data_IF_230742316292
#
_entry.id   IF_230742316292
#
_cell.length_a   1.000
_cell.length_b   1.000
_cell.length_c   1.000
_cell.angle_alpha   90.00
_cell.angle_beta   90.00
_cell.angle_gamma   90.00
#
_symmetry.space_group_name_H-M   'P 1'
#
loop_
_entity.id
_entity.type
_entity.pdbx_description
1 polymer ?
#
# COMPACT_ATOMS: atom_id res chain seq x y z
N UNK A 1 -13.43 0.66 24.59
CA UNK A 1 -12.50 0.73 23.30
C UNK A 1 -11.69 1.63 23.59
N UNK A 2 -10.30 1.29 23.74
CA UNK A 2 -9.08 2.22 24.15
C UNK A 2 -8.98 2.50 23.02
N UNK A 3 -9.19 4.14 22.65
CA UNK A 3 -8.75 4.68 21.28
C UNK A 3 -7.28 4.62 21.24
N UNK A 4 -7.06 3.94 20.36
CA UNK A 4 -5.41 4.20 19.88
C UNK A 4 -4.93 5.42 18.92
N UNK A 5 -4.13 6.22 19.64
CA UNK A 5 -3.80 7.62 18.67
C UNK A 5 -2.99 7.04 17.32
N UNK A 6 -3.16 7.76 16.42
CA UNK A 6 -2.82 7.65 15.11
C UNK A 6 -0.76 7.23 15.25
N UNK A 7 -0.80 7.89 16.11
CA UNK A 7 0.76 8.35 16.79
C UNK A 7 1.38 7.07 17.23
N UNK A 8 0.81 6.01 17.90
CA UNK A 8 0.90 5.14 18.81
C UNK A 8 0.92 3.84 17.43
N UNK A 9 0.10 3.88 16.51
CA UNK A 9 -0.18 2.74 15.42
C UNK A 9 0.91 3.03 14.52
N UNK A 10 1.60 4.97 13.85
CA UNK A 10 2.39 4.90 13.55
C UNK A 10 3.97 4.12 14.05
N UNK A 11 3.97 4.53 15.47
CA UNK A 11 5.11 4.08 16.00
C UNK A 11 5.41 2.74 15.84
N UNK A 12 4.52 2.02 16.56
CA UNK A 12 4.92 0.42 16.87
C UNK A 12 4.80 0.05 15.12
N UNK A 13 4.64 0.28 14.10
CA UNK A 13 4.55 -0.13 12.79
C UNK A 13 5.81 0.28 12.17
N UNK A 14 6.58 1.18 12.27
CA UNK A 14 7.95 1.84 11.97
C UNK A 14 8.40 0.92 12.97
N UNK A 15 8.42 0.36 14.18
CA UNK A 15 9.43 0.09 15.11
C UNK A 15 9.67 -1.61 14.28
N UNK A 16 8.21 -1.89 14.25
CA UNK A 16 8.40 -3.63 13.84
C UNK A 16 9.39 -3.70 12.53
N UNK A 17 9.07 -2.72 11.61
CA UNK A 17 8.95 -2.78 10.18
C UNK A 17 10.95 -2.48 10.11
N UNK A 18 11.01 -1.46 11.25
CA UNK A 18 13.04 -1.70 11.35
C UNK A 18 13.98 -2.58 12.18
N UNK A 19 12.82 -3.24 12.94
CA UNK A 19 13.37 -4.80 13.78
C UNK A 19 13.23 -6.13 12.62
N UNK A 20 12.38 -5.83 12.05
CA UNK A 20 11.93 -7.02 10.61
C UNK A 20 13.53 -6.87 9.55
N UNK A 21 13.29 -5.26 9.24
CA UNK A 21 14.76 -4.77 8.61
C UNK A 21 16.09 -5.57 8.77
N UNK A 22 16.46 -5.51 10.24
CA UNK A 22 17.39 -5.96 11.06
C UNK A 22 17.98 -7.45 11.07
N UNK A 23 16.29 -8.10 11.77
CA UNK A 23 16.14 -9.77 11.47
C UNK A 23 16.70 -10.12 10.38
N UNK A 24 16.16 -9.48 8.95
CA UNK A 24 16.24 -10.57 8.23
C UNK A 24 17.27 -9.81 7.23
N UNK A 25 18.05 -9.41 7.67
CA UNK A 25 19.44 -8.48 6.94
C UNK A 25 19.06 -8.09 5.27
N UNK A 26 17.99 -7.91 5.15
CA UNK A 26 17.20 -6.87 3.85
C UNK A 26 17.52 -5.71 3.97
N UNK A 27 18.35 -4.89 2.68
CA UNK A 27 18.56 -4.19 2.74
C UNK A 27 17.72 -2.82 1.82
N UNK A 28 16.63 -2.68 1.19
CA UNK A 28 15.54 -2.37 0.73
C UNK A 28 16.05 -1.13 0.11
N UNK A 29 15.90 -0.72 -1.28
CA UNK A 29 16.50 0.77 -1.74
C UNK A 29 16.17 1.85 -1.02
N UNK A 30 16.98 2.89 -1.16
CA UNK A 30 16.74 4.12 -0.25
C UNK A 30 14.54 4.62 -0.50
N UNK A 31 14.14 4.85 0.62
CA UNK A 31 12.57 5.27 0.31
C UNK A 31 12.01 4.04 -0.05
N UNK A 32 12.12 3.04 -0.01
CA UNK A 32 11.49 1.75 -0.12
C UNK A 32 10.47 1.75 1.03
N UNK A 33 9.29 1.64 1.24
CA UNK A 33 8.52 1.84 2.68
C UNK A 33 7.54 0.72 2.26
N UNK A 34 6.61 0.83 3.06
CA UNK A 34 5.24 -0.55 3.10
C UNK A 34 4.64 0.06 1.55
N UNK A 35 4.97 -0.66 0.85
CA UNK A 35 4.52 -0.19 -0.70
C UNK A 35 3.19 -1.03 -1.76
N UNK A 36 1.86 -1.11 -1.27
CA UNK A 36 1.32 -2.16 -1.81
C UNK A 36 1.18 -2.33 -3.48
N UNK A 37 1.39 -1.09 -4.08
CA UNK A 37 1.47 -1.31 -5.24
C UNK A 37 3.02 -1.91 -5.54
N UNK A 38 3.65 -1.65 -5.52
CA UNK A 38 5.44 -2.14 -5.96
C UNK A 38 5.68 -3.67 -5.22
N UNK A 39 5.30 -3.86 -3.63
CA UNK A 39 5.15 -5.40 -2.90
C UNK A 39 4.10 -6.60 -3.94
N UNK A 40 3.29 -5.34 -4.03
CA UNK A 40 2.20 -6.10 -4.98
C UNK A 40 2.53 -6.87 -5.79
N UNK A 41 2.67 -6.30 -6.63
CA UNK A 41 3.63 -6.58 -8.11
C UNK A 41 4.73 -7.30 -7.93
N UNK A 42 5.57 -6.90 -7.35
CA UNK A 42 6.42 -8.25 -6.92
C UNK A 42 6.73 -9.63 -6.62
N UNK A 43 5.27 -9.40 -6.09
CA UNK A 43 4.89 -10.86 -5.23
C UNK A 43 3.91 -11.55 -6.57
N UNK A 44 3.63 -11.10 -7.18
CA UNK A 44 2.68 -11.28 -8.57
C UNK A 44 3.74 -12.35 -9.29
N UNK A 45 4.94 -10.84 -9.66
CA UNK A 45 6.14 -11.68 -10.37
C UNK A 45 6.83 -12.67 -10.13
N UNK A 46 6.99 -12.56 -8.58
CA UNK A 46 7.40 -13.96 -8.17
C UNK A 46 7.16 -14.91 -8.17
N UNK A 47 5.45 -14.64 -8.20
CA UNK A 47 4.72 -16.15 -8.02
C UNK A 47 4.77 -16.92 -9.63
N UNK A 48 5.02 -15.70 -10.42
CA UNK A 48 4.88 -16.05 -11.74
C UNK A 48 5.94 -16.80 -12.36
N UNK A 49 7.05 -16.04 -11.74
CA UNK A 49 8.43 -17.14 -12.21
C UNK A 49 8.86 -17.90 -11.26
N UNK A 50 7.75 -18.63 -10.26
CA UNK A 50 7.95 -19.63 -9.71
C UNK A 50 6.81 -20.62 -11.02
N UNK A 51 6.20 -20.46 -11.44
CA UNK A 51 5.12 -21.08 -12.07
C UNK A 51 5.52 -21.04 -13.47
N UNK A 52 6.58 -20.54 -14.07
CA UNK A 52 6.79 -20.51 -15.52
C UNK A 52 8.32 -21.13 -15.47
N UNK A 53 8.96 -21.45 -14.42
CA UNK A 53 10.75 -21.18 -14.37
C UNK A 53 11.54 -20.62 -15.28
N UNK A 54 10.74 -19.45 -15.23
CA UNK A 54 11.92 -18.00 -15.88
C UNK A 54 12.44 -17.02 -14.89
N UNK A 55 13.70 -16.74 -15.19
CA UNK A 55 14.49 -15.69 -14.51
C UNK A 55 13.87 -14.31 -15.16
N UNK A 56 12.94 -13.35 -14.10
CA UNK A 56 12.31 -12.34 -14.26
C UNK A 56 12.86 -11.31 -13.63
N UNK A 57 13.04 -10.12 -14.28
CA UNK A 57 13.28 -9.07 -13.53
C UNK A 57 12.86 -8.92 -11.98
N UNK A 58 13.29 -9.20 -11.20
CA UNK A 58 12.70 -8.78 -9.18
C UNK A 58 13.63 -7.53 -8.94
N UNK A 59 12.86 -6.90 -7.97
CA UNK A 59 13.74 -5.79 -7.27
C UNK A 59 14.55 -6.68 -6.61
N UNK A 60 15.76 -6.59 -6.47
CA UNK A 60 17.12 -6.88 -5.33
C UNK A 60 16.63 -7.82 -3.91
N UNK A 61 15.81 -7.15 -3.10
CA UNK A 61 15.14 -7.67 -2.36
C UNK A 61 14.09 -8.86 -2.18
N UNK A 62 13.41 -9.02 -3.80
CA UNK A 62 12.47 -10.32 -3.82
C UNK A 62 13.25 -11.20 -4.32
N UNK A 63 14.85 -11.47 -4.66
CA UNK A 63 15.61 -12.12 -4.97
C UNK A 63 15.87 -13.32 -3.82
N UNK A 64 15.89 -12.87 -2.43
CA UNK A 64 15.87 -13.73 -1.70
C UNK A 64 14.25 -14.22 -1.06
N UNK A 65 13.56 -13.42 -0.83
CA UNK A 65 12.28 -13.34 0.14
C UNK A 65 11.03 -13.20 -0.42
N UNK A 66 9.95 -14.06 -0.48
CA UNK A 66 8.78 -13.26 -1.16
C UNK A 66 8.37 -11.66 -0.58
N UNK A 67 7.94 -11.16 -0.94
CA UNK A 67 7.35 -9.53 -0.36
C UNK A 67 6.30 -9.80 0.04
N UNK A 68 6.12 -10.22 1.58
CA UNK A 68 4.49 -11.03 1.87
C UNK A 68 4.23 -9.63 2.23
N UNK A 69 4.23 -8.50 2.33
CA UNK A 69 3.66 -7.66 3.00
C UNK A 69 2.34 -7.26 2.77
N UNK A 70 1.87 -7.15 1.56
CA UNK A 70 0.40 -7.41 1.20
C UNK A 70 -0.82 -8.44 1.72
N UNK A 71 0.11 -9.83 1.79
CA UNK A 71 -0.66 -10.20 2.41
C UNK A 71 -1.16 -10.51 4.22
N UNK A 72 0.42 -9.59 4.47
CA UNK A 72 0.63 -9.96 5.96
C UNK A 72 -0.38 -8.53 6.76
N UNK A 73 -0.35 -7.65 5.57
CA UNK A 73 -1.52 -6.37 6.16
C UNK A 73 -2.92 -6.88 6.09
N UNK A 74 -3.27 -7.94 4.85
CA UNK A 74 -4.65 -8.25 4.52
C UNK A 74 -5.08 -9.00 6.10
N UNK A 75 -4.06 -10.26 6.51
CA UNK A 75 -4.38 -11.13 7.34
C UNK A 75 -4.01 -10.58 8.73
N UNK A 76 -3.08 -9.49 9.25
CA UNK A 76 -3.37 -8.97 10.11
C UNK A 76 -4.48 -7.85 10.28
N UNK A 77 -4.75 -7.51 9.15
CA UNK A 77 -6.20 -6.59 9.20
C UNK A 77 -7.67 -7.28 9.37
N UNK A 78 -7.67 -8.60 8.72
CA UNK A 78 -8.88 -9.94 9.23
C UNK A 78 -8.82 -10.28 10.42
N UNK A 79 -7.28 -10.31 10.83
CA UNK A 79 -7.47 -10.81 12.58
C UNK A 79 -7.96 -9.91 13.73
N UNK A 80 -7.34 -8.71 13.32
CA UNK A 80 -7.51 -7.70 14.07
C UNK A 80 -8.89 -7.49 14.20
N UNK A 81 -9.54 -7.35 12.97
CA UNK A 81 -11.01 -7.05 12.82
C UNK A 81 -12.03 -7.87 13.63
N UNK A 82 -11.72 -9.71 13.39
CA UNK A 82 -12.24 -10.51 13.91
C UNK A 82 -12.27 -10.47 15.62
N UNK A 83 -10.72 -10.08 15.95
CA UNK A 83 -10.49 -10.17 17.76
C UNK A 83 -11.45 -9.16 18.41
N UNK A 84 -11.73 -7.93 17.49
CA UNK A 84 -12.18 -7.29 18.25
C UNK A 84 -14.44 -7.12 17.73
N UNK A 85 -14.55 -7.87 17.02
CA UNK A 85 -15.98 -8.44 16.23
C UNK A 85 -16.34 -7.29 16.02
N UNK A 86 -15.27 -6.64 14.75
CA UNK A 86 -16.05 -5.20 13.69
C UNK A 86 -16.17 -6.22 12.43
N UNK A 87 -15.58 -7.13 12.12
CA UNK A 87 -15.57 -7.52 10.63
C UNK A 87 -17.27 -7.69 10.58
N UNK A 88 -17.64 -7.04 9.81
CA UNK A 88 -18.38 -6.90 8.69
C UNK A 88 -18.23 -7.18 7.11
N UNK A 89 -18.72 -8.01 6.67
CA UNK A 89 -18.80 -8.09 5.24
C UNK A 89 -19.78 -6.72 4.15
N UNK A 90 -19.70 -6.53 3.61
CA UNK A 90 -20.08 -4.99 3.32
C UNK A 90 -19.74 -4.68 1.59
N UNK A 91 -20.80 -4.73 0.84
CA UNK A 91 -20.44 -4.52 -0.50
C UNK A 91 -21.05 -2.71 -0.97
N UNK A 92 -20.01 -1.78 -0.45
CA UNK A 92 -20.36 -0.46 -0.98
C UNK A 92 -20.97 -0.03 -2.59
N UNK A 93 -19.80 -0.60 -3.33
CA UNK A 93 -19.87 -0.86 -5.15
C UNK A 93 -19.91 -2.39 -5.44
N UNK A 94 -21.11 -2.08 -6.60
CA UNK A 94 -20.78 -3.29 -7.74
C UNK A 94 -19.54 -3.60 -8.27
N UNK A 95 -19.16 -4.96 -7.97
CA UNK A 95 -18.18 -5.89 -8.37
C UNK A 95 -17.32 -5.50 -9.58
N UNK A 96 -17.82 -5.19 -10.49
CA UNK A 96 -16.86 -4.59 -11.54
C UNK A 96 -16.38 -3.80 -11.58
N UNK A 97 -17.54 -2.61 -10.98
CA UNK A 97 -16.72 -0.99 -11.09
C UNK A 97 -15.67 -1.03 -9.75
N UNK A 98 -15.74 -1.85 -9.18
CA UNK A 98 -14.40 -2.00 -8.23
C UNK A 98 -13.14 -2.08 -9.07
N UNK A 99 -13.53 -3.45 -9.23
CA UNK A 99 -12.25 -3.97 -10.46
C UNK A 99 -11.87 -3.28 -11.10
N UNK A 100 -12.54 -2.71 -12.41
CA UNK A 100 -11.94 -1.78 -13.22
C UNK A 100 -11.28 -0.25 -12.31
N UNK A 101 -11.87 0.07 -11.55
CA UNK A 101 -11.12 1.41 -10.11
C UNK A 101 -9.73 0.55 -9.79
N UNK A 102 -9.90 -0.72 -9.09
CA UNK A 102 -8.61 -1.04 -8.94
C UNK A 102 -7.65 -1.41 -9.68
N UNK A 103 -7.93 -1.47 -11.26
CA UNK A 103 -6.70 -1.82 -12.11
C UNK A 103 -6.42 -0.70 -12.31
N UNK A 104 -7.39 0.83 -12.67
CA UNK A 104 -6.77 1.96 -13.07
C UNK A 104 -5.74 2.87 -11.90
N UNK A 105 -6.32 2.75 -10.57
CA UNK A 105 -5.28 2.53 -9.67
C UNK A 105 -3.88 2.11 -9.48
N UNK A 106 -3.89 0.36 -9.78
CA UNK A 106 -2.71 0.28 -9.99
C UNK A 106 -1.91 0.24 -11.17
N UNK A 107 -2.60 0.39 -12.58
CA UNK A 107 -1.60 1.15 -14.20
C UNK A 107 -0.89 2.33 -13.19
N UNK A 108 -2.35 3.62 -13.20
CA UNK A 108 -1.46 4.83 -12.31
C UNK A 108 -0.38 4.67 -11.56
N UNK A 109 -0.38 3.82 -10.58
CA UNK A 109 0.35 3.97 -9.32
C UNK A 109 1.90 3.39 -10.37
N UNK A 110 1.92 2.40 -10.80
CA UNK A 110 2.84 1.69 -11.90
C UNK A 110 3.83 2.85 -12.92
N UNK A 111 2.63 3.44 -13.62
CA UNK A 111 3.63 4.65 -14.14
C UNK A 111 4.40 5.52 -13.22
N UNK A 112 3.80 5.92 -11.93
CA UNK A 112 4.71 6.79 -11.12
C UNK A 112 5.68 5.96 -10.19
N UNK A 113 5.63 4.61 -10.17
CA UNK A 113 6.38 3.76 -9.52
C UNK A 113 6.31 3.71 -7.88
N UNK A 114 4.92 4.10 -7.56
CA UNK A 114 5.08 4.79 -6.15
C UNK A 114 3.74 4.30 -5.35
N UNK A 115 3.39 4.31 -4.01
CA UNK A 115 2.02 4.35 -3.55
C UNK A 115 2.02 5.69 -2.62
N UNK A 116 0.72 6.15 -2.14
CA UNK A 116 1.13 7.20 -0.80
C UNK A 116 1.69 7.07 -0.45
N UNK A 117 2.06 5.89 0.67
CA UNK A 117 3.70 6.08 1.57
C UNK A 117 4.93 5.87 1.20
N UNK A 118 4.92 5.28 -0.32
CA UNK A 118 6.08 5.63 -0.83
C UNK A 118 6.83 6.76 -1.39
N UNK A 119 5.14 8.18 -1.87
CA UNK A 119 5.31 9.36 -2.53
C UNK A 119 6.14 9.98 -1.08
N UNK A 120 4.79 9.68 -0.33
CA UNK A 120 5.69 10.61 1.20
C UNK A 120 6.83 10.11 1.68
N UNK A 121 7.49 8.90 1.98
CA UNK A 121 9.13 8.53 1.98
C UNK A 121 9.73 9.49 0.66
N UNK A 122 9.35 9.35 -0.12
CA UNK A 122 10.35 10.03 -1.34
C UNK A 122 10.23 11.72 -0.63
N UNK A 123 9.63 12.32 -0.62
CA UNK A 123 9.18 13.50 -0.09
C UNK A 123 10.10 14.15 1.24
N UNK A 124 9.99 12.79 2.00
CA UNK A 124 10.78 13.14 3.09
C UNK A 124 12.44 13.53 2.85
N UNK A 125 12.58 12.44 2.01
CA UNK A 125 14.28 11.86 0.96
C UNK A 125 14.75 13.42 0.43
N UNK A 126 13.66 14.17 0.15
CA UNK A 126 13.77 15.78 -0.48
C UNK A 126 13.77 15.31 -2.15
N UNK A 127 13.43 14.23 -2.55
CA UNK A 127 12.71 14.42 -4.11
C UNK A 127 11.31 14.98 -4.42
N UNK A 128 11.46 15.91 -5.15
CA UNK A 128 10.64 17.14 -5.37
C UNK A 128 9.31 15.91 -6.41
N UNK A 129 9.63 14.98 -7.15
CA UNK A 129 9.06 14.14 -7.49
C UNK A 129 8.22 13.55 -6.82
N UNK A 130 8.31 13.09 -6.15
CA UNK A 130 7.79 12.40 -4.73
C UNK A 130 7.02 13.44 -4.04
N UNK A 131 7.60 14.66 -4.09
CA UNK A 131 6.67 15.60 -3.25
C UNK A 131 5.28 16.10 -4.08
N UNK A 132 5.45 16.51 -5.23
CA UNK A 132 4.78 16.79 -6.29
C UNK A 132 3.79 15.68 -6.24
N UNK A 133 4.15 14.57 -6.24
CA UNK A 133 3.63 13.50 -6.66
C UNK A 133 2.07 13.06 -5.20
N UNK A 134 2.74 13.08 -4.13
CA UNK A 134 1.97 13.30 -2.79
C UNK A 134 1.47 14.47 -2.51
N UNK A 135 1.57 15.61 -3.31
CA UNK A 135 0.16 16.76 -3.10
C UNK A 135 -0.56 16.65 -4.07
N UNK A 136 -0.48 15.93 -5.39
CA UNK A 136 -1.52 15.32 -6.63
C UNK A 136 -2.40 14.25 -6.00
N UNK A 137 -2.52 13.11 -5.10
CA UNK A 137 -2.74 12.47 -4.19
C UNK A 137 -3.59 13.10 -3.54
N UNK A 138 -3.01 14.18 -2.65
CA UNK A 138 -4.00 14.46 -1.76
C UNK A 138 -5.06 15.55 -2.44
N UNK A 139 -4.73 16.59 -3.26
CA UNK A 139 -5.26 17.65 -3.81
C UNK A 139 -6.77 16.19 -4.75
N UNK A 140 -6.05 15.25 -5.47
CA UNK A 140 -7.24 14.65 -6.16
C UNK A 140 -8.36 13.76 -5.03
N UNK A 141 -7.81 13.50 -3.66
CA UNK A 141 -8.71 12.84 -2.61
C UNK A 141 -9.52 13.81 -2.15
N UNK A 142 -9.14 14.91 -1.69
CA UNK A 142 -9.58 16.24 -1.51
C UNK A 142 -10.56 16.71 -2.35
N UNK A 143 -10.45 16.66 -3.19
CA UNK A 143 -11.60 17.37 -4.43
C UNK A 143 -12.81 16.47 -4.62
N UNK A 144 -12.27 14.77 -4.88
CA UNK A 144 -13.39 13.68 -5.04
C UNK A 144 -14.23 13.79 -3.77
N UNK A 145 -13.76 13.85 -2.08
CA UNK A 145 -14.29 14.27 -1.50
C UNK A 145 -15.37 15.28 -1.32
N UNK A 146 -14.77 16.71 -1.79
CA UNK A 146 -15.66 17.93 -1.73
C UNK A 146 -16.93 17.44 -2.67
N UNK A 147 -15.98 16.58 -3.76
CA UNK A 147 -17.50 15.90 -5.07
C UNK A 147 -18.58 15.40 -4.49
N UNK A 148 -18.82 14.44 -3.98
CA UNK A 148 -19.13 13.28 -3.30
C UNK A 148 -20.11 14.02 -2.01
N UNK A 149 -19.04 15.48 -0.99
CA UNK A 149 -20.15 16.33 -0.50
C UNK A 149 -21.29 16.87 -1.07
N UNK A 150 -20.76 17.31 -2.49
CA UNK A 150 -21.54 18.31 -3.17
C UNK A 150 -22.69 17.87 -3.79
N UNK A 151 -22.39 16.41 -4.04
CA UNK A 151 -23.61 15.85 -4.98
C UNK A 151 -24.23 15.08 -3.32
N UNK A 152 -23.70 15.10 -2.12
CA UNK A 152 -24.86 14.65 -1.26
C UNK A 152 -25.87 15.65 -0.30
N UNK A 153 -25.09 16.61 -0.74
CA UNK A 153 -26.39 18.48 -0.04
C UNK A 153 -27.57 18.58 -1.30
N UNK A 154 -27.63 17.72 -2.41
CA UNK A 154 -28.27 18.15 -3.37
C UNK A 154 -29.21 16.95 -3.63
N UNK A 155 -29.00 15.67 -2.68
CA UNK A 155 -30.22 14.75 -3.02
C UNK A 155 -31.18 15.35 -1.15
#
# INVERSE_FOLDING_TARGET
MRRITPVVMGATAAALAVSAQAFLAMQPPPAYGLCVVCHGRDLIIWFAAKLTGGEMIVAAASQTWPLLTVVGIVLGAWYAARSHDEYRTQWIEPPVTAFFCGMAIMILGLVIMACPARLLLRAAYGDFIGAAGAAAVFLGTAAATLVMRWRAKRC
#
